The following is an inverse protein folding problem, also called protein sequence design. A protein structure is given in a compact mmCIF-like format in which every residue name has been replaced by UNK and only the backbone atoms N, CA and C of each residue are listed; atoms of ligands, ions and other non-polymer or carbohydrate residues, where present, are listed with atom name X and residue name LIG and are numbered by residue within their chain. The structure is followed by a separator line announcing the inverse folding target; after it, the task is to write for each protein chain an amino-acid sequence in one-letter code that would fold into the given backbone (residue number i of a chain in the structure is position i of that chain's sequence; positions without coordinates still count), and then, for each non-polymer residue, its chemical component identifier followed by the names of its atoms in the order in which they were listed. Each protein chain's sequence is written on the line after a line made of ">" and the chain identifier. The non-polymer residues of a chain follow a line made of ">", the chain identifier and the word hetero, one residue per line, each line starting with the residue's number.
data_IF_104695945377
#
_entry.id   IF_104695945377
#
_cell.length_a   1.000
_cell.length_b   1.000
_cell.length_c   1.000
_cell.angle_alpha   90.00
_cell.angle_beta   90.00
_cell.angle_gamma   90.00
#
_symmetry.space_group_name_H-M   'P 1'
#
loop_
_entity.id
_entity.type
_entity.pdbx_description
1 polymer ?
#
# COMPACT_ATOMS: atom_id res chain seq x y z
N UNK A 1 18.20 26.37 31.16
CA UNK A 1 19.08 26.47 30.12
C UNK A 1 18.28 26.17 28.35
N UNK A 2 17.93 26.95 27.56
CA UNK A 2 17.36 27.03 26.47
C UNK A 2 18.69 26.74 25.23
N UNK A 3 18.48 25.16 24.46
CA UNK A 3 19.22 25.00 23.80
C UNK A 3 18.17 25.70 22.73
N UNK A 4 18.34 26.67 22.03
CA UNK A 4 18.12 27.42 20.63
C UNK A 4 18.61 26.57 19.61
N UNK A 5 17.58 25.54 19.17
CA UNK A 5 17.90 24.59 17.69
C UNK A 5 18.26 25.91 16.22
N UNK A 6 19.61 26.10 16.00
CA UNK A 6 19.40 26.90 14.75
C UNK A 6 18.67 26.07 13.73
N UNK A 7 18.34 27.43 12.66
CA UNK A 7 17.25 27.31 11.55
C UNK A 7 17.35 25.94 10.46
N UNK A 8 18.60 25.68 10.58
CA UNK A 8 19.20 24.38 9.71
C UNK A 8 19.01 23.12 10.79
N UNK A 9 19.01 22.92 11.69
CA UNK A 9 18.64 22.32 12.83
C UNK A 9 16.96 21.73 12.52
N UNK A 10 15.93 22.87 12.70
CA UNK A 10 14.61 22.60 12.44
C UNK A 10 14.43 22.55 11.05
N UNK A 11 14.86 22.97 9.87
CA UNK A 11 14.47 22.63 8.67
C UNK A 11 15.10 21.07 8.58
N UNK A 12 16.09 20.45 9.27
CA UNK A 12 16.81 19.06 8.83
C UNK A 12 15.87 17.95 9.79
N UNK A 13 14.93 18.77 11.28
CA UNK A 13 14.18 17.80 11.71
C UNK A 13 12.89 17.98 10.82
N UNK A 14 12.32 19.26 10.51
CA UNK A 14 11.08 19.26 9.53
C UNK A 14 11.12 17.99 8.17
N UNK A 15 12.39 17.97 7.86
CA UNK A 15 12.99 17.26 6.59
C UNK A 15 12.71 15.64 7.32
N UNK A 16 13.46 15.38 7.64
CA UNK A 16 13.31 13.68 8.57
C UNK A 16 12.12 13.55 8.58
N UNK A 17 10.88 14.36 9.55
CA UNK A 17 9.73 13.73 9.88
C UNK A 17 8.91 14.04 8.56
N UNK A 18 8.47 14.89 7.82
CA UNK A 18 7.91 15.21 6.98
C UNK A 18 7.79 13.47 5.34
N UNK A 19 9.33 12.93 5.05
CA UNK A 19 9.59 12.32 4.80
C UNK A 19 9.44 11.14 5.44
N UNK A 20 9.57 10.86 6.28
CA UNK A 20 9.28 9.68 7.04
C UNK A 20 8.33 9.05 7.27
N UNK A 21 6.82 10.35 7.99
CA UNK A 21 5.65 10.76 7.74
C UNK A 21 4.87 10.64 6.73
N UNK A 22 5.30 10.38 5.32
CA UNK A 22 4.76 10.62 4.04
C UNK A 22 3.99 8.99 3.83
N UNK A 23 4.24 7.78 4.58
CA UNK A 23 3.72 6.82 4.21
C UNK A 23 3.42 6.21 5.75
N UNK A 24 2.44 5.74 5.65
CA UNK A 24 1.72 5.04 6.80
C UNK A 24 2.23 3.59 6.77
N UNK A 25 2.60 3.21 5.56
CA UNK A 25 2.82 1.61 5.06
C UNK A 25 4.05 1.71 5.19
N UNK A 26 4.86 0.80 5.97
CA UNK A 26 6.23 0.41 5.87
C UNK A 26 6.60 -0.50 4.70
N UNK A 27 5.63 -1.03 3.85
CA UNK A 27 6.18 -1.36 2.40
C UNK A 27 5.11 -1.45 1.31
N UNK A 28 5.94 -1.74 0.02
CA UNK A 28 5.18 -1.89 -1.06
C UNK A 28 5.08 -2.75 -2.30
N UNK A 29 4.00 -3.76 -2.22
CA UNK A 29 4.37 -4.49 -3.11
C UNK A 29 3.57 -4.67 -4.10
N UNK A 30 3.67 -5.53 -5.51
CA UNK A 30 3.39 -5.40 -6.54
C UNK A 30 3.05 -6.94 -7.01
N UNK A 31 2.00 -7.51 -7.26
CA UNK A 31 1.04 -8.72 -7.80
C UNK A 31 0.75 -8.28 -9.46
N UNK A 32 0.96 -9.63 -10.17
CA UNK A 32 0.60 -9.59 -11.61
C UNK A 32 -0.86 -10.16 -11.12
N UNK A 33 -1.57 -9.96 -12.43
CA UNK A 33 -3.26 -9.93 -12.05
C UNK A 33 -3.69 -11.36 -12.12
N UNK A 34 -3.31 -12.16 -12.50
CA UNK A 34 -3.00 -13.28 -12.69
C UNK A 34 -3.44 -13.57 -11.53
N UNK A 35 -2.71 -13.55 -10.89
CA UNK A 35 -2.51 -14.27 -9.28
C UNK A 35 -3.12 -13.85 -7.96
N UNK A 36 -4.06 -12.79 -8.47
CA UNK A 36 -5.36 -12.07 -7.66
C UNK A 36 -6.38 -13.19 -7.17
N UNK A 37 -6.81 -14.16 -8.10
CA UNK A 37 -7.31 -15.39 -7.69
C UNK A 37 -6.75 -16.11 -6.62
N UNK A 38 -5.59 -16.42 -6.74
CA UNK A 38 -4.85 -17.37 -5.33
C UNK A 38 -4.76 -16.20 -4.18
N UNK A 39 -4.66 -15.04 -4.48
CA UNK A 39 -4.06 -13.78 -3.60
C UNK A 39 -5.85 -14.08 -2.54
N UNK A 40 -6.83 -14.43 -3.45
CA UNK A 40 -8.01 -14.50 -2.64
C UNK A 40 -8.43 -15.82 -1.86
N UNK A 41 -7.96 -16.49 -2.61
CA UNK A 41 -8.73 -18.15 -2.03
C UNK A 41 -7.67 -18.97 -1.34
N UNK A 42 -6.37 -18.23 -1.50
CA UNK A 42 -5.41 -19.37 -0.64
C UNK A 42 -5.14 -18.32 0.45
N UNK A 43 -4.21 -19.55 1.65
CA UNK A 43 -4.07 -19.66 3.10
C UNK A 43 -3.19 -18.93 2.57
N UNK A 44 -2.71 -17.39 1.91
CA UNK A 44 -1.35 -16.98 1.72
C UNK A 44 -0.79 -16.55 3.31
N UNK A 45 0.57 -16.15 3.24
CA UNK A 45 1.33 -16.46 4.24
C UNK A 45 1.02 -14.72 4.83
N UNK A 46 -0.50 -14.13 4.14
CA UNK A 46 -0.48 -12.18 4.35
C UNK A 46 -1.92 -11.96 4.85
N UNK A 47 -1.67 -11.48 5.72
CA UNK A 47 -3.37 -11.13 6.14
C UNK A 47 -4.06 -9.88 5.37
N UNK A 48 -4.88 -10.24 4.36
CA UNK A 48 -5.99 -8.81 3.67
C UNK A 48 -6.85 -8.78 4.83
N UNK A 49 -6.64 -7.39 4.79
CA UNK A 49 -7.63 -6.64 5.64
C UNK A 49 -9.03 -6.93 4.77
N UNK A 50 -10.51 -7.13 5.41
CA UNK A 50 -11.55 -6.61 4.68
C UNK A 50 -11.85 -5.79 4.20
N UNK A 51 -11.54 -4.83 4.14
CA UNK A 51 -11.53 -3.77 3.33
C UNK A 51 -10.68 -3.68 2.06
N UNK A 52 -9.57 -4.41 1.79
CA UNK A 52 -8.81 -4.57 0.80
C UNK A 52 -9.15 -5.72 0.15
N UNK A 53 -9.96 -6.81 0.52
CA UNK A 53 -10.36 -8.31 0.48
C UNK A 53 -11.65 -7.71 -0.47
N UNK A 54 -12.41 -6.95 -0.03
CA UNK A 54 -13.59 -6.18 -0.55
C UNK A 54 -13.29 -5.61 -1.79
N UNK A 55 -12.24 -4.88 -2.08
CA UNK A 55 -12.10 -3.87 -3.94
C UNK A 55 -11.41 -4.66 -4.28
N UNK A 56 -10.18 -6.43 -3.82
CA UNK A 56 -9.95 -7.32 -4.91
C UNK A 56 -11.52 -7.71 -5.32
N UNK A 57 -12.31 -8.29 -4.21
CA UNK A 57 -13.49 -9.10 -5.09
C UNK A 57 -14.24 -8.17 -6.30
N UNK A 58 -14.26 -6.88 -5.63
CA UNK A 58 -15.00 -5.80 -7.19
C UNK A 58 -14.08 -6.12 -7.80
N UNK A 59 -12.88 -5.87 -7.54
CA UNK A 59 -11.89 -5.43 -8.99
C UNK A 59 -12.37 -6.61 -9.97
N UNK A 60 -12.40 -7.99 -9.37
CA UNK A 60 -12.48 -9.45 -10.06
C UNK A 60 -13.91 -9.22 -10.35
N UNK A 61 -14.67 -8.90 -10.58
CA UNK A 61 -16.17 -9.13 -11.09
C UNK A 61 -15.63 -8.04 -12.57
N UNK A 62 -15.50 -7.08 -11.59
CA UNK A 62 -15.49 -5.68 -12.99
C UNK A 62 -13.92 -5.97 -14.44
N UNK A 63 -13.14 -6.51 -13.71
CA UNK A 63 -12.50 -6.33 -14.69
C UNK A 63 -11.57 -7.54 -15.37
N UNK A 64 -11.49 -8.25 -14.58
CA UNK A 64 -10.56 -9.80 -14.67
C UNK A 64 -12.12 -10.44 -15.60
N UNK A 65 -12.83 -10.67 -15.01
CA UNK A 65 -14.33 -11.26 -16.15
C UNK A 65 -14.20 -10.41 -17.54
N UNK A 66 -14.07 -9.14 -18.02
CA UNK A 66 -14.28 -8.77 -19.38
C UNK A 66 -12.97 -8.97 -19.90
N UNK A 67 -11.61 -9.02 -19.44
CA UNK A 67 -10.41 -9.58 -19.98
C UNK A 67 -10.36 -10.73 -20.69
N UNK A 68 -11.30 -11.60 -19.97
CA UNK A 68 -11.46 -13.55 -20.56
C UNK A 68 -12.14 -13.19 -21.73
N UNK A 69 -13.49 -12.51 -21.76
CA UNK A 69 -14.41 -12.13 -22.56
C UNK A 69 -13.76 -11.68 -23.72
N UNK A 70 -12.69 -11.20 -23.94
CA UNK A 70 -12.66 -10.09 -25.14
C UNK A 70 -11.08 -10.52 -25.76
N UNK A 71 -10.67 -11.49 -25.45
CA UNK A 71 -9.49 -12.79 -26.17
C UNK A 71 -10.48 -13.66 -26.69
#
# INVERSE_FOLDING_TARGET
>A
MKTSQSSDELRIHYNLQTHIESNESSEIKFWPIEQIDALLNDDSMFIITVACQGALNAFRRLFIKSINSTI
#
